data_IF_537306077332
#
_entry.id   IF_537306077332
#
_cell.length_a   1.000
_cell.length_b   1.000
_cell.length_c   1.000
_cell.angle_alpha   90.00
_cell.angle_beta   90.00
_cell.angle_gamma   90.00
#
_symmetry.space_group_name_H-M   'P 1'
#
loop_
_entity.id
_entity.type
_entity.pdbx_description
1 polymer ?
#
# COMPACT_ATOMS: atom_id res chain seq x y z
N UNK A 1 -5.62 -2.54 3.34
CA UNK A 1 -4.46 -2.71 3.47
C UNK A 1 -3.19 -2.83 2.23
N UNK A 2 -2.51 -2.43 3.08
CA UNK A 2 -0.89 -2.32 2.08
C UNK A 2 -0.01 -3.17 2.41
N UNK A 3 0.71 -3.54 1.24
CA UNK A 3 1.97 -4.17 1.92
C UNK A 3 3.17 -4.20 0.70
N UNK A 4 4.23 -4.01 1.36
CA UNK A 4 5.85 -4.21 0.64
C UNK A 4 5.94 -5.75 0.76
N UNK A 5 6.39 -6.55 -0.49
CA UNK A 5 6.95 -7.70 -0.25
C UNK A 5 8.06 -8.13 -0.82
N UNK A 6 9.57 -8.01 0.73
CA UNK A 6 10.18 -8.36 0.22
C UNK A 6 11.10 -9.98 0.25
N UNK A 7 11.90 -10.28 -0.52
CA UNK A 7 12.45 -11.94 -0.34
C UNK A 7 12.78 -12.50 1.29
N UNK A 8 12.74 -13.54 0.71
CA UNK A 8 13.01 -14.47 1.69
C UNK A 8 14.13 -14.06 2.50
N UNK A 9 14.50 -13.35 3.89
CA UNK A 9 15.41 -12.88 4.78
C UNK A 9 15.07 -11.28 4.47
N UNK A 10 14.38 -10.60 3.92
CA UNK A 10 14.40 -9.47 3.88
C UNK A 10 13.04 -9.13 5.14
N UNK A 11 12.79 -7.63 4.78
CA UNK A 11 12.13 -7.38 5.43
C UNK A 11 10.29 -6.93 5.09
N UNK A 12 9.02 -7.83 5.50
CA UNK A 12 8.09 -7.54 4.66
C UNK A 12 7.02 -6.26 5.53
N UNK A 13 6.70 -5.64 4.82
CA UNK A 13 5.72 -4.40 5.56
C UNK A 13 4.28 -4.33 5.57
N UNK A 14 3.55 -4.18 6.57
CA UNK A 14 2.36 -3.85 6.39
C UNK A 14 1.84 -2.89 6.48
N UNK A 15 0.42 -2.07 6.15
CA UNK A 15 -0.03 -0.83 6.16
C UNK A 15 -1.69 -1.03 6.16
N UNK A 16 -2.35 -0.37 7.03
CA UNK A 16 -3.88 -0.35 7.29
C UNK A 16 -4.15 0.95 6.92
N UNK A 17 -4.58 1.37 6.17
CA UNK A 17 -5.37 2.34 5.93
C UNK A 17 -6.81 2.27 5.67
N UNK A 18 -7.84 3.02 6.75
CA UNK A 18 -9.20 3.30 6.49
C UNK A 18 -9.36 4.42 5.63
N UNK A 19 -10.14 4.50 4.94
CA UNK A 19 -10.31 5.65 3.92
C UNK A 19 -12.02 6.06 4.19
N UNK A 20 -11.95 7.59 4.72
CA UNK A 20 -12.82 7.82 5.05
C UNK A 20 -13.88 8.72 4.44
N UNK A 21 -14.94 8.77 3.99
CA UNK A 21 -15.74 10.19 2.89
C UNK A 21 -15.45 11.15 4.80
N UNK A 22 -15.45 12.15 4.46
CA UNK A 22 -15.56 13.47 5.49
C UNK A 22 -16.21 14.38 4.60
N UNK A 23 -17.62 14.67 5.43
CA UNK A 23 -18.43 15.76 5.02
C UNK A 23 -17.79 17.48 5.08
N UNK A 24 -16.90 17.41 5.53
CA UNK A 24 -16.44 18.78 6.40
C UNK A 24 -15.29 19.16 5.15
N UNK A 25 -14.57 18.22 4.22
CA UNK A 25 -13.88 19.00 2.94
C UNK A 25 -14.14 18.00 1.60
N UNK A 26 -15.52 17.94 2.04
CA UNK A 26 -16.64 17.24 0.40
C UNK A 26 -15.42 16.24 0.14
N UNK A 27 -14.91 15.16 0.61
CA UNK A 27 -13.76 14.55 0.11
C UNK A 27 -13.42 13.15 1.21
N UNK A 28 -12.62 12.51 0.85
CA UNK A 28 -12.02 11.13 1.95
C UNK A 28 -10.87 12.05 2.64
N UNK A 29 -10.99 11.14 3.67
CA UNK A 29 -9.44 11.72 4.82
C UNK A 29 -9.13 9.76 4.84
N UNK A 30 -7.59 9.49 4.91
CA UNK A 30 -7.12 8.70 4.82
C UNK A 30 -6.63 8.72 6.91
N UNK A 31 -7.16 7.34 6.99
CA UNK A 31 -6.42 6.86 8.40
C UNK A 31 -5.00 6.26 8.54
N UNK A 32 -3.83 5.97 9.28
CA UNK A 32 -3.23 5.18 8.85
C UNK A 32 -3.41 4.58 10.43
N UNK A 33 -4.02 3.65 11.02
CA UNK A 33 -4.67 2.55 11.74
C UNK A 33 -3.53 1.76 12.37
N UNK A 34 -2.84 0.77 11.30
CA UNK A 34 -1.62 0.01 12.03
C UNK A 34 -0.76 -0.31 10.76
N UNK A 35 0.80 -0.12 11.38
CA UNK A 35 1.99 -0.24 10.51
C UNK A 35 2.72 -1.31 11.31
N UNK A 36 3.48 -2.02 10.29
CA UNK A 36 3.99 -3.06 11.38
C UNK A 36 5.16 -3.74 9.71
N UNK A 37 5.92 -4.30 10.69
CA UNK A 37 7.72 -4.60 9.93
C UNK A 37 8.09 -6.06 10.68
N UNK A 38 7.79 -7.19 9.49
CA UNK A 38 8.29 -8.10 10.17
C UNK A 38 9.55 -8.94 8.78
N UNK A 39 10.78 -9.68 9.98
CA UNK A 39 11.83 -10.09 9.14
C UNK A 39 12.00 -11.59 9.17
N UNK A 40 12.36 -12.30 7.94
CA UNK A 40 12.68 -13.56 7.82
C UNK A 40 11.56 -14.66 8.09
N UNK A 41 9.97 -14.20 7.62
CA UNK A 41 8.85 -14.65 7.67
C UNK A 41 9.02 -15.52 6.60
N UNK A 42 8.71 -16.98 6.02
CA UNK A 42 8.16 -17.98 5.00
C UNK A 42 7.05 -17.08 4.44
N UNK A 43 6.66 -17.35 3.13
CA UNK A 43 5.93 -16.93 2.32
C UNK A 43 4.61 -17.25 2.21
N UNK A 44 4.18 -18.72 3.00
CA UNK A 44 2.99 -18.98 3.10
C UNK A 44 2.24 -18.27 4.94
N UNK A 45 3.32 -18.60 5.86
CA UNK A 45 3.44 -17.58 6.89
C UNK A 45 2.64 -15.94 6.68
N UNK A 46 3.45 -15.10 5.72
CA UNK A 46 3.09 -14.03 5.36
C UNK A 46 2.11 -14.11 4.88
N UNK A 47 1.15 -15.24 3.71
CA UNK A 47 -0.05 -15.13 3.27
C UNK A 47 -1.26 -15.25 4.87
N UNK A 48 -1.27 -16.38 5.59
CA UNK A 48 -1.63 -16.42 6.80
C UNK A 48 -1.82 -15.09 7.10
N UNK A 49 -0.75 -14.59 7.38
CA UNK A 49 -1.15 -13.00 8.57
C UNK A 49 -2.00 -12.52 7.58
N UNK A 50 -1.21 -12.12 6.21
CA UNK A 50 -2.69 -11.61 5.27
C UNK A 50 -4.36 -11.70 5.46
N UNK A 51 -4.39 -12.87 5.27
CA UNK A 51 -5.75 -13.33 5.48
C UNK A 51 -6.36 -13.31 6.88
N UNK A 52 -5.92 -13.60 7.68
CA UNK A 52 -6.34 -13.28 9.08
C UNK A 52 -6.27 -12.01 9.41
N UNK A 53 -5.93 -10.80 8.70
CA UNK A 53 -5.96 -9.58 9.09
C UNK A 53 -6.80 -8.99 7.85
N UNK A 54 -7.03 -9.32 7.52
CA UNK A 54 -8.52 -9.20 6.05
C UNK A 54 -10.00 -9.56 6.90
N UNK A 55 -9.64 -10.92 7.25
CA UNK A 55 -11.06 -11.34 8.04
C UNK A 55 -11.21 -10.48 8.95
N UNK A 56 -9.97 -10.20 10.45
CA UNK A 56 -10.37 -9.47 11.27
C UNK A 56 -11.40 -8.40 11.16
N UNK A 57 -10.63 -7.06 9.98
CA UNK A 57 -10.91 -5.76 9.33
C UNK A 57 -12.11 -6.04 8.63
N UNK A 58 -12.33 -6.55 8.18
CA UNK A 58 -14.09 -7.54 7.72
C UNK A 58 -14.95 -7.77 8.69
N UNK A 59 -14.93 -8.23 9.74
CA UNK A 59 -15.64 -8.41 11.24
C UNK A 59 -15.85 -6.85 11.85
N UNK A 60 -14.43 -6.18 12.24
CA UNK A 60 -14.75 -4.94 12.51
C UNK A 60 -15.63 -3.58 12.04
N UNK A 61 -15.86 -3.94 10.44
CA UNK A 61 -16.33 -3.17 9.38
C UNK A 61 -17.58 -3.92 9.43
N UNK A 62 -18.31 -4.78 9.68
CA UNK A 62 -19.32 -5.26 9.87
C UNK A 62 -20.18 -4.68 10.60
N UNK A 63 -19.30 -4.84 12.05
CA UNK A 63 -19.79 -4.71 13.91
C UNK A 63 -20.25 -3.32 13.44
N UNK A 64 -19.37 -2.22 12.48
CA UNK A 64 -19.69 -0.76 12.61
C UNK A 64 -20.87 -0.31 11.69
N UNK A 65 -21.32 -1.26 10.95
CA UNK A 65 -22.54 -1.36 10.49
C UNK A 65 -22.67 0.04 9.05
N UNK A 66 -21.55 0.45 9.18
CA UNK A 66 -21.17 1.23 7.63
C UNK A 66 -21.23 0.84 6.21
N UNK A 67 -21.75 1.62 5.33
CA UNK A 67 -21.89 0.68 3.97
C UNK A 67 -20.01 0.91 3.45
N UNK A 68 -19.64 0.01 3.64
CA UNK A 68 -18.16 -0.12 2.86
C UNK A 68 -17.90 -0.72 1.96
N UNK A 69 -16.49 -0.90 0.96
CA UNK A 69 -16.40 -1.48 -0.06
C UNK A 69 -15.65 -2.27 0.06
N UNK A 70 -15.15 -3.03 1.90
CA UNK A 70 -14.55 -4.17 3.17
C UNK A 70 -13.22 -3.55 2.06
N UNK A 71 -12.06 -4.88 3.25
CA UNK A 71 -11.11 -4.70 3.09
C UNK A 71 -10.14 -4.78 1.83
N UNK A 72 -9.77 -4.17 1.52
CA UNK A 72 -8.86 -4.37 0.03
C UNK A 72 -7.73 -5.01 0.15
N UNK A 73 -6.40 -5.34 -0.96
CA UNK A 73 -5.11 -5.79 0.12
C UNK A 73 -5.11 -5.08 -1.80
N UNK A 74 -3.59 -3.92 -1.53
CA UNK A 74 -2.87 -3.37 -2.61
C UNK A 74 -1.25 -4.07 -1.70
N UNK A 75 -0.96 -4.58 -3.07
CA UNK A 75 0.78 -5.29 -2.48
C UNK A 75 1.46 -5.01 -3.60
N UNK A 76 2.88 -4.98 -3.13
CA UNK A 76 4.05 -4.93 -4.48
C UNK A 76 3.92 -6.38 -4.82
N UNK A 77 4.08 -6.58 -6.16
CA UNK A 77 4.15 -7.46 -6.63
C UNK A 77 5.64 -7.05 -8.13
N UNK A 78 6.16 -6.04 -7.69
CA UNK A 78 7.60 -6.08 -8.53
C UNK A 78 8.27 -7.31 -8.00
N UNK A 79 9.31 -7.68 -8.83
CA UNK A 79 9.77 -8.66 -8.08
C UNK A 79 9.44 -10.21 -7.96
N UNK A 80 9.36 -10.69 -6.92
CA UNK A 80 9.43 -11.87 -6.52
C UNK A 80 7.35 -12.14 -5.71
N UNK A 81 6.99 -11.24 -5.84
CA UNK A 81 5.09 -11.12 -5.59
C UNK A 81 4.46 -11.74 -6.37
N UNK A 82 4.91 -12.53 -7.20
CA UNK A 82 3.97 -13.27 -7.75
C UNK A 82 3.63 -14.92 -7.49
N UNK A 83 4.40 -15.25 -6.54
CA UNK A 83 4.60 -16.52 -5.75
C UNK A 83 3.07 -16.22 -4.67
N UNK A 84 3.33 -15.07 -3.75
CA UNK A 84 1.85 -14.53 -2.60
C UNK A 84 1.12 -14.38 -3.42
N UNK A 85 1.63 -13.77 -4.61
CA UNK A 85 -0.11 -13.49 -5.15
C UNK A 85 -1.10 -14.84 -5.83
N UNK A 86 -0.14 -15.70 -6.47
CA UNK A 86 -0.87 -16.91 -6.83
C UNK A 86 -1.25 -17.71 -5.45
N UNK A 87 -0.45 -17.67 -4.62
CA UNK A 87 -0.97 -18.51 -3.14
C UNK A 87 -2.47 -17.84 -2.56
N UNK A 88 -2.64 -16.16 -2.54
CA UNK A 88 -3.70 -15.43 -2.16
C UNK A 88 -4.75 -16.02 -3.43
N UNK A 89 -4.30 -16.17 -4.87
CA UNK A 89 -5.16 -16.71 -5.58
C UNK A 89 -6.19 -17.92 -5.32
N UNK A 90 -5.31 -19.10 -4.87
CA UNK A 90 -5.50 -20.55 -4.33
C UNK A 90 -6.01 -20.54 -3.10
N UNK A 91 -5.83 -19.36 -2.18
CA UNK A 91 -6.75 -19.46 -0.84
C UNK A 91 -8.38 -18.54 -1.04
N UNK A 92 -8.62 -18.05 -2.19
CA UNK A 92 -9.93 -17.64 -2.54
C UNK A 92 -10.44 -16.63 -2.14
N UNK A 93 -9.63 -15.74 -1.65
CA UNK A 93 -10.16 -14.49 -0.07
C UNK A 93 -10.52 -13.38 -1.20
N UNK A 94 -9.77 -13.36 -2.30
CA UNK A 94 -10.50 -11.96 -2.87
C UNK A 94 -11.57 -11.91 -4.03
N UNK A 95 -12.78 -13.18 -4.14
CA UNK A 95 -13.49 -13.28 -4.89
C UNK A 95 -14.96 -12.68 -5.10
N UNK A 96 -15.21 -11.96 -3.69
CA UNK A 96 -16.81 -11.16 -3.34
C UNK A 96 -16.67 -9.56 -2.92
N UNK A 97 -16.65 -8.89 -2.04
CA UNK A 97 -16.27 -7.32 -1.60
C UNK A 97 -15.38 -6.68 -1.82
N UNK A 98 -14.12 -8.01 -1.52
CA UNK A 98 -12.84 -7.62 -1.31
C UNK A 98 -12.00 -7.94 -2.64
N UNK A 99 -11.17 -6.73 -3.05
CA UNK A 99 -10.37 -6.89 -4.24
C UNK A 99 -8.91 -6.60 -3.61
N UNK A 100 -8.46 -7.92 -4.97
CA UNK A 100 -6.56 -7.75 -5.18
C UNK A 100 -6.21 -6.64 -6.03
N UNK A 101 -5.13 -5.87 -5.39
CA UNK A 101 -4.90 -4.98 -6.36
C UNK A 101 -3.01 -4.68 -5.90
N UNK A 102 -2.51 -5.92 -7.37
CA UNK A 102 -1.17 -5.82 -7.26
C UNK A 102 -0.72 -4.72 -7.87
N UNK A 103 0.66 -4.21 -7.17
CA UNK A 103 1.41 -2.95 -7.34
C UNK A 103 2.08 -3.39 -8.15
N UNK A 104 2.78 -2.72 -9.55
CA UNK A 104 4.22 -3.34 -10.22
C UNK A 104 5.50 -1.29 -10.27
N UNK A 105 6.30 -1.47 -9.76
CA UNK A 105 6.60 -0.48 -9.80
C UNK A 105 7.68 0.27 -10.75
N UNK A 106 7.28 0.69 -11.39
CA UNK A 106 8.19 0.82 -12.65
C UNK A 106 8.85 2.65 -12.75
N UNK A 107 9.89 2.85 -13.76
CA UNK A 107 10.80 4.21 -13.35
C UNK A 107 10.12 4.76 -14.83
N UNK A 108 8.66 4.86 -14.83
CA UNK A 108 8.21 5.46 -15.86
C UNK A 108 7.72 7.28 -15.33
N UNK A 109 6.53 7.95 -15.56
CA UNK A 109 5.88 9.11 -14.81
C UNK A 109 4.49 8.46 -15.15
N UNK A 110 3.89 7.65 -15.77
CA UNK A 110 2.94 7.25 -15.50
C UNK A 110 1.75 6.23 -14.90
N UNK A 111 0.72 5.90 -14.47
CA UNK A 111 0.09 4.78 -13.52
C UNK A 111 -0.44 4.35 -14.15
N UNK A 112 -0.39 3.44 -14.92
CA UNK A 112 -1.38 2.37 -16.21
C UNK A 112 -1.71 0.90 -15.47
N UNK A 113 -2.90 0.06 -15.93
CA UNK A 113 -3.45 -1.01 -15.63
C UNK A 113 -2.92 -1.71 -17.05
N UNK A 114 -2.55 -2.79 -16.49
CA UNK A 114 -2.23 -3.69 -17.64
C UNK A 114 -3.46 -4.86 -17.62
N UNK A 115 -4.49 -5.03 -18.81
CA UNK A 115 -5.45 -5.34 -18.56
C UNK A 115 -4.68 -6.97 -19.06
N UNK A 116 -3.77 -7.36 -19.29
CA UNK A 116 -3.75 -8.82 -19.14
C UNK A 116 -2.98 -9.83 -18.11
N UNK A 117 -1.65 -8.96 -17.39
CA UNK A 117 -1.49 -9.09 -16.33
C UNK A 117 -2.07 -8.76 -14.78
N UNK A 118 -3.21 -7.80 -15.30
CA UNK A 118 -3.68 -7.18 -13.94
C UNK A 118 -2.96 -6.46 -12.79
N UNK A 119 -1.85 -5.93 -13.51
CA UNK A 119 -1.14 -5.45 -12.41
C UNK A 119 -1.19 -3.88 -12.81
N UNK A 120 -1.11 -3.19 -11.69
CA UNK A 120 -1.16 -1.55 -11.58
C UNK A 120 0.43 -1.21 -12.12
N UNK A 121 0.74 -0.49 -12.65
CA UNK A 121 1.87 -0.31 -13.50
C UNK A 121 2.24 1.05 -12.86
N UNK A 122 2.82 1.67 -12.01
CA UNK A 122 2.72 3.15 -11.01
C UNK A 122 4.85 2.94 -11.06
N UNK A 123 4.82 4.62 -10.82
CA UNK A 123 6.37 4.84 -10.04
C UNK A 123 5.91 5.30 -8.75
N UNK A 124 7.49 5.25 -8.54
CA UNK A 124 7.34 5.63 -7.25
C UNK A 124 7.44 7.07 -7.04
N UNK A 125 8.00 7.99 -8.11
CA UNK A 125 8.11 9.25 -7.58
C UNK A 125 6.39 9.66 -7.76
N UNK A 126 4.96 9.11 -8.47
CA UNK A 126 4.33 9.39 -8.79
C UNK A 126 3.29 9.06 -7.63
N UNK A 127 3.98 7.90 -6.68
CA UNK A 127 3.37 7.50 -5.36
C UNK A 127 3.77 8.69 -4.38
N UNK A 128 4.94 8.78 -4.52
CA UNK A 128 5.39 9.61 -3.34
C UNK A 128 4.74 11.96 -3.91
N UNK A 129 4.51 11.87 -4.90
CA UNK A 129 3.48 12.93 -5.25
C UNK A 129 2.38 12.70 -4.55
N UNK A 130 1.85 11.89 -4.73
CA UNK A 130 0.09 11.62 -4.26
C UNK A 130 0.33 11.70 -2.79
N UNK A 131 1.19 10.47 -2.00
CA UNK A 131 1.43 11.04 -0.51
C UNK A 131 1.92 12.89 0.13
N UNK A 132 2.54 12.95 -0.44
CA UNK A 132 2.99 14.63 -0.06
C UNK A 132 1.78 15.05 -0.45
N UNK A 133 0.85 15.23 -1.54
CA UNK A 133 -0.45 15.77 -1.56
C UNK A 133 -1.35 15.84 -0.61
N UNK A 134 -1.69 14.70 -0.56
CA UNK A 134 -2.54 13.95 0.66
C UNK A 134 -2.27 14.84 2.15
N UNK A 135 -0.84 14.74 2.36
CA UNK A 135 -0.01 15.54 3.68
C UNK A 135 -0.40 16.75 3.74
N UNK A 136 0.09 17.58 2.56
CA UNK A 136 -0.80 18.73 2.90
C UNK A 136 -1.78 19.48 2.22
N UNK A 137 -2.52 18.66 1.88
CA UNK A 137 -4.36 18.81 2.01
C UNK A 137 -4.58 18.69 3.31
N UNK A 138 -4.16 18.35 4.43
CA UNK A 138 -4.09 17.61 5.42
C UNK A 138 -5.50 16.33 5.63
N UNK A 139 -5.24 15.58 4.08
CA UNK A 139 -6.18 14.43 3.55
C UNK A 139 -5.84 13.53 4.51
N UNK A 140 -4.93 13.34 5.03
CA UNK A 140 -3.96 11.68 5.63
C UNK A 140 -3.36 12.17 6.96
N UNK A 141 -3.53 11.16 8.25
CA UNK A 141 -3.33 11.19 9.49
C UNK A 141 -2.57 9.43 10.05
N UNK A 142 -2.71 9.47 11.50
CA UNK A 142 -2.22 8.67 11.67
C UNK A 142 -2.31 8.36 12.83
N UNK A 143 -2.40 7.19 13.67
CA UNK A 143 -2.34 6.76 14.99
C UNK A 143 -1.36 7.18 15.64
N UNK A 144 -1.59 8.28 17.11
CA UNK A 144 -0.33 8.59 17.70
C UNK A 144 1.04 7.30 18.41
N UNK A 145 -0.09 6.47 18.37
CA UNK A 145 0.56 5.30 19.19
C UNK A 145 0.97 3.86 18.30
N UNK A 146 0.76 4.09 17.09
CA UNK A 146 1.70 3.16 15.89
C UNK A 146 3.49 2.96 16.42
N UNK A 147 3.33 1.93 16.71
CA UNK A 147 4.76 1.19 17.33
C UNK A 147 6.30 1.62 16.11
N UNK A 148 5.70 1.03 15.08
CA UNK A 148 6.48 1.47 13.80
C UNK A 148 6.81 3.00 13.35
N UNK A 149 6.03 4.03 14.01
CA UNK A 149 6.49 5.35 13.88
C UNK A 149 8.16 5.60 13.58
N UNK A 150 9.08 5.38 15.12
CA UNK A 150 10.00 5.87 14.52
C UNK A 150 10.82 4.99 13.55
N UNK A 151 10.46 4.34 13.52
CA UNK A 151 10.88 3.67 11.82
C UNK A 151 10.67 4.33 10.98
N UNK A 152 9.12 4.40 10.16
CA UNK A 152 8.89 5.33 9.40
C UNK A 152 9.29 6.73 8.91
N UNK A 153 9.19 7.52 10.16
CA UNK A 153 10.53 8.81 9.96
C UNK A 153 11.86 8.06 9.62
N UNK A 154 12.60 7.71 9.60
CA UNK A 154 13.96 7.09 9.63
C UNK A 154 13.71 6.75 8.01
N UNK A 155 12.74 6.00 7.54
CA UNK A 155 12.51 5.88 6.25
C UNK A 155 12.17 6.99 5.62
N UNK A 156 11.70 7.79 6.13
CA UNK A 156 11.11 9.45 5.41
C UNK A 156 12.22 10.42 5.16
N UNK A 157 13.02 10.00 6.55
CA UNK A 157 14.14 11.03 6.36
C UNK A 157 15.27 10.39 5.19
N UNK A 158 15.21 9.19 5.26
CA UNK A 158 16.20 8.62 4.04
C UNK A 158 15.57 8.23 2.62
N UNK A 159 14.36 8.88 2.25
CA UNK A 159 13.99 8.78 0.62
C UNK A 159 14.27 9.80 0.56
N UNK A 160 15.18 10.00 -0.47
CA UNK A 160 15.57 10.78 -1.41
C UNK A 160 15.32 11.00 -2.70
N UNK A 161 14.85 12.16 -3.34
CA UNK A 161 15.04 12.35 -4.63
C UNK A 161 16.48 12.27 -5.17
N UNK A 162 16.30 11.44 -6.30
CA UNK A 162 17.37 11.26 -7.48
C UNK A 162 17.19 11.11 -8.55
N UNK A 163 18.27 12.19 -9.43
CA UNK A 163 18.53 12.25 -10.67
C UNK A 163 18.95 11.10 -11.73
N UNK A 164 18.04 10.37 -12.70
CA UNK A 164 18.72 9.30 -13.06
C UNK A 164 19.69 10.51 -14.33
N UNK A 165 20.83 9.42 -15.03
CA UNK A 165 21.57 9.78 -15.80
C UNK A 165 21.13 9.96 -17.27
N UNK A 166 19.63 9.84 -17.35
CA UNK A 166 18.58 10.36 -18.82
C UNK A 166 17.88 11.34 -18.07
N UNK A 167 17.70 12.19 -17.19
CA UNK A 167 17.32 13.89 -16.44
C UNK A 167 16.18 13.29 -15.85
N UNK A 168 15.92 12.08 -15.62
CA UNK A 168 14.36 11.55 -15.04
C UNK A 168 14.90 11.62 -13.52
N UNK A 169 13.52 12.30 -12.46
CA UNK A 169 13.59 12.03 -11.37
C UNK A 169 12.80 10.89 -10.80
N UNK A 170 13.52 10.22 -9.93
CA UNK A 170 13.22 9.10 -9.60
C UNK A 170 13.57 9.23 -7.81
N UNK A 171 12.55 8.41 -6.93
CA UNK A 171 12.48 8.49 -5.95
C UNK A 171 12.90 6.97 -5.14
N UNK A 172 13.90 7.26 -4.16
CA UNK A 172 14.26 6.07 -3.29
C UNK A 172 15.51 6.09 -2.09
N UNK A 173 15.17 5.18 -0.99
CA UNK A 173 15.84 5.37 -0.10
C UNK A 173 17.16 5.23 -0.51
N UNK A 174 18.47 6.15 0.13
CA UNK A 174 20.05 5.81 0.06
C UNK A 174 20.36 4.31 0.60
N UNK A 175 21.31 4.32 -0.45
CA UNK A 175 22.35 2.71 -0.44
C UNK A 175 22.42 2.59 1.18
N UNK A 176 21.70 1.10 1.31
CA UNK A 176 21.77 0.41 2.35
C UNK A 176 20.72 0.66 3.71
N UNK A 177 19.79 1.44 3.07
CA UNK A 177 18.70 2.48 3.46
C UNK A 177 17.37 1.47 3.03
N UNK A 178 16.08 1.67 4.09
CA UNK A 178 14.71 0.73 3.59
C UNK A 178 13.68 2.19 3.42
N UNK A 179 13.08 1.27 2.38
CA UNK A 179 11.58 2.06 1.71
C UNK A 179 10.61 1.21 1.97
N UNK A 180 10.53 0.13 2.49
CA UNK A 180 9.19 -0.70 2.73
C UNK A 180 8.56 0.01 3.69
N UNK A 181 8.28 0.47 4.53
CA UNK A 181 7.09 0.81 5.31
C UNK A 181 6.76 1.89 4.57
N UNK A 182 6.90 2.93 3.88
CA UNK A 182 6.65 4.12 3.12
C UNK A 182 6.16 3.37 1.84
N UNK A 183 6.39 2.49 1.30
CA UNK A 183 6.01 1.45 0.38
C UNK A 183 4.69 0.29 0.64
N UNK A 184 4.43 0.24 1.82
CA UNK A 184 3.31 0.00 2.32
C UNK A 184 2.36 0.29 2.51
N UNK A 185 2.79 1.84 2.84
CA UNK A 185 1.48 3.55 3.07
C UNK A 185 1.13 3.28 1.96
N UNK A 186 2.08 3.62 0.64
CA UNK A 186 1.74 4.55 -0.10
C UNK A 186 1.24 3.84 -1.25
N UNK A 187 1.43 2.61 -1.05
CA UNK A 187 0.30 1.63 -2.31
C UNK A 187 -1.16 1.92 -2.18
N UNK A 188 -1.55 1.39 -1.29
CA UNK A 188 -3.30 1.46 -0.82
C UNK A 188 -3.48 3.11 -1.05
N UNK A 189 -2.78 3.91 -0.39
CA UNK A 189 -3.51 5.93 -1.03
C UNK A 189 -3.21 6.02 -2.56
N UNK A 190 -2.18 5.58 -3.07
CA UNK A 190 -2.88 5.47 -4.40
C UNK A 190 -3.60 4.81 -4.92
N UNK A 191 -3.76 3.56 -5.05
CA UNK A 191 -5.02 3.23 -5.61
C UNK A 191 -6.55 3.64 -4.83
N UNK A 192 -6.17 3.99 -4.09
CA UNK A 192 -7.54 4.93 -3.33
C UNK A 192 -7.54 6.14 -4.32
N UNK A 193 -6.80 6.60 -4.24
CA UNK A 193 -7.17 8.26 -4.69
C UNK A 193 -7.21 7.59 -6.47
N UNK A 194 -6.74 6.63 -6.82
CA UNK A 194 -7.04 6.49 -8.80
C UNK A 194 -8.28 5.83 -8.96
N UNK A 195 -8.88 5.04 -7.94
CA UNK A 195 -10.35 4.72 -7.66
C UNK A 195 -11.34 5.57 -7.46
N UNK A 196 -11.03 6.31 -6.90
CA UNK A 196 -12.00 7.65 -6.95
C UNK A 196 -11.49 9.16 -8.11
N UNK A 197 -10.79 9.12 -8.54
CA UNK A 197 -10.44 9.89 -9.93
C UNK A 197 -11.25 9.48 -10.84
N UNK A 198 -11.39 8.26 -11.04
CA UNK A 198 -11.67 7.22 -12.31
C UNK A 198 -13.37 7.07 -12.41
N UNK A 199 -13.46 7.23 -11.45
CA UNK A 199 -15.21 6.61 -10.73
C UNK A 199 -15.51 5.29 -11.19
N UNK A 200 -14.47 4.50 -10.82
CA UNK A 200 -14.92 2.64 -10.61
C UNK A 200 -15.76 2.62 -9.41
N UNK A 201 -17.14 3.01 -9.45
CA UNK A 201 -18.42 2.41 -8.90
C UNK A 201 -18.01 1.35 -9.01
#
# INVERSE_FOLDING_TARGET
>A
MGCDLAKSLDYTSFAVIDMVWTPEINDFMHHLKALDRIKGVDYPKIVELIIATIERLEAEDVKRGHAHDGPHLCMDASGLGAPIRDYLKQAHVFQDARKLWPVVFTGGEAARHDPVTKNYNISKSLMISNFLSLMQHRRFDYAPDLQALPLLEQEIAAFKQHLTPSGKTTFDAESGAHDDLICAICIPLMIGEWRLAKGFR
#
